data_IF_910036659401
#
_entry.id   IF_910036659401
#
_cell.length_a   1.000
_cell.length_b   1.000
_cell.length_c   1.000
_cell.angle_alpha   90.00
_cell.angle_beta   90.00
_cell.angle_gamma   90.00
#
_symmetry.space_group_name_H-M   'P 1'
#
loop_
_entity.id
_entity.type
_entity.pdbx_description
1 polymer ?
#
# COMPACT_ATOMS: atom_id res chain seq x y z
N UNK A 1 15.47 9.48 -12.14
CA UNK A 1 14.28 9.20 -11.25
C UNK A 1 13.67 7.95 -12.26
N UNK A 2 12.91 7.19 -11.82
CA UNK A 2 12.23 6.52 -12.67
C UNK A 2 11.52 7.34 -13.18
N UNK A 3 10.84 6.93 -14.32
CA UNK A 3 9.13 7.65 -14.90
C UNK A 3 7.84 6.52 -14.30
N UNK A 4 7.13 7.61 -14.42
CA UNK A 4 5.65 6.80 -14.16
C UNK A 4 5.52 5.77 -14.70
N UNK A 5 5.09 4.39 -14.22
CA UNK A 5 4.99 3.21 -15.31
C UNK A 5 3.21 2.72 -14.38
N UNK A 6 2.93 1.51 -14.76
CA UNK A 6 1.68 1.06 -14.29
C UNK A 6 1.81 0.53 -12.83
N UNK A 7 3.04 0.13 -12.47
CA UNK A 7 3.23 -0.34 -11.47
C UNK A 7 3.85 0.58 -10.52
N UNK A 8 4.38 1.75 -10.30
CA UNK A 8 4.83 2.45 -9.79
C UNK A 8 4.36 4.66 -10.42
N UNK A 9 4.26 5.21 -9.16
CA UNK A 9 4.15 6.89 -9.11
C UNK A 9 4.56 7.58 -8.23
N UNK A 10 5.24 8.30 -8.77
CA UNK A 10 6.01 9.21 -7.69
C UNK A 10 4.91 10.19 -7.14
N UNK A 11 4.96 10.24 -5.70
CA UNK A 11 3.95 11.30 -5.12
C UNK A 11 4.22 13.08 -5.51
N UNK A 12 3.15 13.84 -5.68
CA UNK A 12 3.64 15.14 -6.09
C UNK A 12 4.07 15.81 -4.73
N UNK A 13 3.81 15.60 -3.60
CA UNK A 13 3.48 16.58 -2.64
C UNK A 13 4.14 15.69 -1.55
N UNK A 14 3.91 14.52 -1.10
CA UNK A 14 4.46 13.46 -0.22
C UNK A 14 4.98 12.01 -0.87
N UNK A 15 6.19 12.57 -1.59
CA UNK A 15 6.83 11.50 -2.35
C UNK A 15 7.38 10.24 -1.12
N UNK A 16 7.97 10.76 0.04
CA UNK A 16 8.40 9.62 1.44
C UNK A 16 6.97 8.57 1.93
N UNK A 17 5.67 9.06 1.41
CA UNK A 17 4.66 8.46 2.06
C UNK A 17 4.32 7.39 0.81
N UNK A 18 4.35 6.04 0.96
CA UNK A 18 4.04 5.35 -0.11
C UNK A 18 2.48 4.22 0.36
N UNK A 19 1.67 4.43 -0.71
CA UNK A 19 0.88 2.95 -0.50
C UNK A 19 1.32 2.08 -1.54
N UNK A 20 1.19 1.03 -0.99
CA UNK A 20 1.79 -0.35 -1.59
C UNK A 20 0.23 -1.52 -1.80
N UNK A 21 0.00 -1.53 -3.04
CA UNK A 21 -0.50 -2.09 -3.82
C UNK A 21 -0.42 -3.78 -4.34
N UNK A 22 -1.61 -5.23 -4.38
CA UNK A 22 -0.49 -5.95 -4.72
C UNK A 22 0.06 -6.14 -6.34
N UNK A 23 -0.68 -5.84 -6.92
CA UNK A 23 -0.31 -5.93 -8.35
C UNK A 23 -1.33 -5.04 -9.52
N UNK A 24 -1.18 -3.82 -10.43
CA UNK A 24 -1.85 -3.55 -11.51
C UNK A 24 -3.08 -4.48 -12.06
N UNK A 25 -3.99 -3.93 -11.99
CA UNK A 25 -5.39 -4.24 -13.23
C UNK A 25 -5.42 -4.17 -14.06
N UNK A 26 -6.80 -4.30 -14.87
CA UNK A 26 -7.15 -3.83 -15.87
C UNK A 26 -6.61 -2.59 -16.37
N UNK A 27 -7.97 -1.99 -15.25
CA UNK A 27 -8.13 -0.70 -15.63
C UNK A 27 -6.52 0.57 -15.29
N UNK A 28 -5.68 -0.02 -14.62
CA UNK A 28 -4.42 0.04 -14.41
C UNK A 28 -3.65 0.14 -15.71
N UNK A 29 -4.06 -0.89 -16.20
CA UNK A 29 -3.21 -0.87 -17.66
C UNK A 29 -3.71 -0.57 -18.64
N UNK A 30 -4.64 0.12 -18.47
CA UNK A 30 -5.04 0.98 -19.63
C UNK A 30 -4.93 2.39 -19.69
N UNK A 31 -4.64 2.78 -18.50
CA UNK A 31 -4.76 4.18 -17.89
C UNK A 31 -3.27 4.56 -18.08
N UNK A 32 -2.41 3.03 -18.30
CA UNK A 32 -0.78 3.16 -17.64
C UNK A 32 -0.35 3.89 -16.31
N UNK A 33 -1.46 4.04 -15.30
CA UNK A 33 -0.32 3.79 -13.83
C UNK A 33 -1.16 3.03 -12.61
N UNK A 34 -0.34 3.26 -11.61
CA UNK A 34 -1.36 2.48 -10.35
C UNK A 34 -2.61 2.90 -9.73
N UNK A 35 -3.11 2.17 -9.34
CA UNK A 35 -4.71 2.32 -8.67
C UNK A 35 -5.69 3.45 -9.96
N UNK A 36 -5.64 3.28 -10.62
CA UNK A 36 -6.95 3.45 -11.86
C UNK A 36 -7.87 2.75 -11.41
N UNK A 37 -8.19 1.57 -11.13
CA UNK A 37 -9.60 1.28 -10.65
C UNK A 37 -10.53 1.33 -9.53
N UNK A 38 -11.06 0.78 -9.45
CA UNK A 38 -12.04 1.10 -8.54
C UNK A 38 -11.38 0.95 -6.74
N UNK A 39 -10.12 -0.23 -6.60
CA UNK A 39 -9.48 -0.09 -5.48
C UNK A 39 -9.29 1.32 -5.65
N UNK A 40 -8.76 1.86 -6.22
CA UNK A 40 -7.85 3.58 -5.91
C UNK A 40 -8.72 4.61 -5.36
N UNK A 41 -10.31 4.32 -6.23
CA UNK A 41 -11.21 5.53 -5.82
C UNK A 41 -11.90 5.53 -4.21
N UNK A 42 -11.86 3.93 -3.77
CA UNK A 42 -11.72 4.07 -1.82
C UNK A 42 -10.53 3.99 -1.33
N UNK A 43 -9.38 4.30 -1.90
CA UNK A 43 -8.51 5.14 -1.19
C UNK A 43 -8.67 6.29 -0.06
N UNK A 44 -9.42 7.05 -0.70
CA UNK A 44 -9.87 8.40 0.01
C UNK A 44 -10.79 8.01 1.44
N UNK A 45 -11.43 6.92 2.00
CA UNK A 45 -11.82 6.48 2.97
C UNK A 45 -10.62 6.12 3.87
N UNK A 46 -9.66 5.60 3.31
CA UNK A 46 -8.60 5.27 3.85
C UNK A 46 -7.68 6.61 4.70
N UNK A 47 -7.69 7.37 4.18
CA UNK A 47 -7.37 8.81 4.06
C UNK A 47 -7.74 9.34 5.40
N UNK A 48 -9.12 9.07 5.26
CA UNK A 48 -9.98 9.73 6.54
C UNK A 48 -9.73 8.70 7.93
N UNK A 49 -9.11 7.27 7.98
CA UNK A 49 -8.90 6.75 8.62
C UNK A 49 -7.50 7.05 9.15
N UNK A 50 -6.89 7.14 8.41
CA UNK A 50 -4.79 7.06 8.79
C UNK A 50 -4.84 9.11 9.49
N UNK A 51 -5.67 9.88 8.92
CA UNK A 51 -5.73 10.87 9.71
C UNK A 51 -6.44 11.14 10.99
N UNK A 52 -7.20 10.27 11.30
CA UNK A 52 -8.15 10.00 12.52
C UNK A 52 -6.85 10.11 13.25
N UNK A 53 -6.32 8.23 12.71
CA UNK A 53 -5.27 7.56 13.44
C UNK A 53 -4.10 8.15 13.91
N UNK A 54 -3.76 9.18 13.10
CA UNK A 54 -2.55 10.17 12.95
C UNK A 54 -2.79 11.08 14.58
N UNK A 55 -3.92 11.63 14.75
CA UNK A 55 -4.54 12.57 15.69
C UNK A 55 -5.18 12.19 16.97
N UNK A 56 -5.54 10.96 17.01
CA UNK A 56 -6.33 10.16 18.27
C UNK A 56 -5.06 8.70 18.66
N UNK A 57 -4.12 8.79 18.26
CA UNK A 57 -3.24 7.47 18.67
C UNK A 57 -1.72 7.55 17.77
N UNK A 58 -1.64 8.71 17.61
CA UNK A 58 0.20 8.75 16.77
C UNK A 58 1.03 8.08 17.31
N UNK A 59 1.77 7.63 18.43
CA UNK A 59 2.50 6.75 18.82
C UNK A 59 2.22 5.66 18.34
N UNK A 60 1.10 5.03 18.45
CA UNK A 60 0.61 3.61 18.18
C UNK A 60 0.68 3.33 17.02
N UNK A 61 0.98 4.02 16.05
CA UNK A 61 0.47 3.59 14.58
C UNK A 61 1.99 4.68 13.92
N UNK A 62 2.57 5.58 14.84
CA UNK A 62 4.13 5.80 13.67
C UNK A 62 3.59 6.91 13.29
N UNK A 63 2.46 7.84 13.85
CA UNK A 63 1.95 8.65 12.47
C UNK A 63 1.59 9.92 12.95
N UNK A 64 1.93 11.20 12.27
CA UNK A 64 1.98 12.49 13.00
C UNK A 64 0.80 13.09 11.94
N UNK A 65 0.06 14.15 13.38
CA UNK A 65 -1.06 14.57 12.74
C UNK A 65 -1.22 15.38 11.56
N UNK A 66 0.13 15.56 10.82
CA UNK A 66 0.24 16.39 9.69
C UNK A 66 0.32 15.41 8.12
N UNK A 67 0.74 13.93 8.11
CA UNK A 67 0.88 12.83 7.73
C UNK A 67 -1.12 12.46 7.25
N UNK A 68 -0.68 12.12 6.00
CA UNK A 68 -2.09 11.94 5.06
C UNK A 68 -3.18 13.11 5.04
N UNK A 69 -2.37 14.40 5.22
CA UNK A 69 -3.40 15.87 5.00
C UNK A 69 -4.14 16.17 3.87
N UNK A 70 -3.07 15.33 3.08
CA UNK A 70 -3.98 15.56 1.08
C UNK A 70 -4.98 14.58 1.22
N UNK A 71 -6.31 14.72 0.42
CA UNK A 71 -6.88 13.82 -0.24
C UNK A 71 -7.13 13.27 -1.79
N UNK A 72 -6.09 14.09 -2.18
CA UNK A 72 -5.10 14.07 -3.55
C UNK A 72 -4.39 12.55 -3.47
N UNK A 73 -5.02 11.05 -3.78
CA UNK A 73 -4.26 10.13 -4.04
C UNK A 73 -2.93 10.54 -4.78
N UNK A 74 -2.45 10.89 -5.59
CA UNK A 74 -1.61 11.65 -6.19
C UNK A 74 -0.75 12.42 -5.44
N UNK A 75 -0.87 13.12 -4.29
CA UNK A 75 0.31 13.54 -3.69
C UNK A 75 1.08 12.38 -3.31
N UNK A 76 0.76 11.13 -3.15
CA UNK A 76 1.23 10.32 -2.31
C UNK A 76 1.82 9.11 -3.36
N UNK A 77 3.46 9.15 -2.89
CA UNK A 77 3.72 7.13 -4.08
C UNK A 77 3.23 6.49 -3.86
N UNK A 78 2.72 5.72 -4.57
CA UNK A 78 1.94 4.77 -4.98
C UNK A 78 2.95 3.63 -5.66
N UNK A 79 2.67 2.27 -5.29
CA UNK A 79 3.55 1.00 -5.37
C UNK A 79 2.82 -0.18 -5.57
N UNK A 80 3.74 -1.25 -6.41
CA UNK A 80 2.84 -2.94 -6.19
C UNK A 80 3.87 -3.40 -5.88
N UNK A 81 3.27 -4.57 -5.19
CA UNK A 81 4.40 -5.62 -4.74
C UNK A 81 4.59 -6.27 -5.89
N UNK A 82 3.82 -6.64 -7.04
CA UNK A 82 4.47 -7.21 -8.29
C UNK A 82 4.39 -6.46 -9.55
N UNK A 83 5.00 -6.05 -10.11
CA UNK A 83 4.99 -5.15 -11.65
C UNK A 83 4.00 -5.41 -12.95
N UNK A 84 3.74 -6.50 -13.02
CA UNK A 84 3.02 -7.31 -13.70
C UNK A 84 1.66 -7.18 -13.48
N UNK A 85 0.65 -6.63 -14.33
CA UNK A 85 -0.48 -6.60 -14.22
C UNK A 85 -1.43 -8.23 -14.15
N UNK A 86 -1.87 -7.94 -13.26
CA UNK A 86 -2.92 -9.74 -13.91
C UNK A 86 -4.13 -9.49 -13.08
N UNK A 87 -5.20 -9.92 -14.37
CA UNK A 87 -6.68 -10.13 -13.90
C UNK A 87 -7.28 -11.70 -14.75
N UNK A 88 -8.55 -11.70 -14.83
CA UNK A 88 -9.05 -12.84 -15.27
C UNK A 88 -9.62 -12.59 -16.67
N UNK A 89 -9.14 -14.02 -17.66
CA UNK A 89 -9.12 -13.30 -19.10
C UNK A 89 -10.32 -15.13 -19.63
N UNK A 90 -11.46 -13.94 -19.86
CA UNK A 90 -12.76 -14.99 -20.38
C UNK A 90 -13.30 -16.23 -18.78
N UNK A 91 -13.06 -15.52 -17.51
CA UNK A 91 -13.28 -16.29 -16.12
C UNK A 91 -12.12 -16.94 -15.58
N UNK A 92 -11.00 -17.27 -16.85
CA UNK A 92 -9.48 -18.10 -16.15
C UNK A 92 -8.75 -17.24 -15.56
N UNK A 93 -7.62 -17.83 -14.95
CA UNK A 93 -6.72 -17.02 -14.14
C UNK A 93 -6.82 -16.05 -13.10
N UNK A 94 -5.34 -15.64 -12.96
CA UNK A 94 -5.66 -15.00 -11.31
C UNK A 94 -5.64 -13.65 -11.65
N UNK A 95 -6.11 -13.01 -10.02
CA UNK A 95 -6.28 -11.39 -10.32
C UNK A 95 -5.28 -10.93 -9.10
N UNK A 96 -4.39 -11.67 -8.65
CA UNK A 96 -2.87 -11.89 -7.70
C UNK A 96 -1.89 -12.36 -7.99
N UNK A 97 -0.76 -11.91 -7.42
CA UNK A 97 0.21 -12.61 -7.48
C UNK A 97 0.22 -13.58 -6.82
N UNK A 98 1.14 -14.94 -6.89
CA UNK A 98 1.43 -15.51 -5.64
C UNK A 98 2.57 -14.89 -4.56
N UNK A 99 3.03 -16.01 -3.56
CA UNK A 99 3.81 -15.23 -2.50
C UNK A 99 4.69 -15.49 -3.03
N UNK A 100 5.10 -16.51 -3.74
CA UNK A 100 6.60 -17.23 -4.47
C UNK A 100 6.86 -16.23 -5.57
N UNK A 101 5.74 -15.17 -6.53
CA UNK A 101 6.06 -14.50 -7.70
C UNK A 101 6.16 -13.30 -6.51
N UNK A 102 5.82 -12.84 -5.57
CA UNK A 102 6.12 -11.77 -4.56
C UNK A 102 7.45 -12.11 -4.02
N UNK A 103 8.20 -12.99 -3.34
CA UNK A 103 9.64 -13.38 -2.85
C UNK A 103 10.62 -13.31 -4.30
N UNK A 104 10.42 -13.33 -5.42
CA UNK A 104 11.21 -13.19 -6.13
C UNK A 104 12.03 -12.40 -5.89
N UNK A 105 13.76 -12.42 -6.34
CA UNK A 105 14.82 -11.58 -5.49
C UNK A 105 14.76 -10.15 -6.46
N UNK A 106 13.78 -10.22 -7.63
CA UNK A 106 14.09 -9.13 -8.98
C UNK A 106 13.16 -8.22 -8.67
N UNK A 107 11.57 -8.85 -7.68
CA UNK A 107 10.79 -7.96 -7.23
C UNK A 107 10.86 -7.33 -5.78
N UNK A 108 11.82 -7.98 -4.77
CA UNK A 108 12.16 -7.03 -3.51
C UNK A 108 13.17 -6.42 -3.77
N UNK A 109 13.82 -6.98 -4.90
CA UNK A 109 15.55 -5.80 -5.17
C UNK A 109 14.18 -4.59 -5.32
N UNK A 110 13.48 -4.59 -6.69
CA UNK A 110 12.93 -3.67 -7.56
C UNK A 110 12.38 -2.60 -5.91
N UNK A 111 11.35 -3.28 -5.12
CA UNK A 111 10.89 -2.19 -4.40
C UNK A 111 11.86 -1.89 -3.57
N UNK A 112 13.17 -2.50 -2.50
CA UNK A 112 13.98 -2.36 -2.28
C UNK A 112 14.75 -0.85 -3.07
N UNK A 113 15.16 -0.69 -3.95
CA UNK A 113 15.92 0.67 -4.95
C UNK A 113 14.74 1.79 -4.72
N UNK A 114 13.35 1.52 -4.94
CA UNK A 114 12.09 2.56 -5.35
C UNK A 114 11.99 2.96 -3.84
N UNK A 115 11.94 2.21 -2.34
CA UNK A 115 11.87 2.93 -1.19
C UNK A 115 13.42 3.56 -1.10
N UNK A 116 14.14 3.02 -1.07
CA UNK A 116 15.61 4.21 -1.01
C UNK A 116 15.93 5.26 -1.53
N UNK A 117 15.17 5.14 -3.37
CA UNK A 117 15.53 6.17 -4.58
C UNK A 117 14.43 7.63 -3.75
N UNK A 118 13.14 7.11 -2.97
CA UNK A 118 12.44 7.99 -2.23
C UNK A 118 12.48 8.29 -0.93
N UNK A 119 13.31 7.91 -0.17
CA UNK A 119 13.70 7.96 0.68
C UNK A 119 12.56 7.88 2.47
N UNK A 120 12.04 6.68 1.92
CA UNK A 120 10.58 6.31 2.06
C UNK A 120 10.82 6.27 3.63
N UNK A 121 9.08 7.20 4.49
CA UNK A 121 9.31 7.32 6.08
C UNK A 121 7.97 6.05 6.29
N UNK A 122 6.95 6.41 5.49
CA UNK A 122 5.69 5.64 5.83
C UNK A 122 5.79 4.36 4.62
N UNK A 123 5.33 3.25 5.07
CA UNK A 123 4.76 2.51 3.88
C UNK A 123 3.96 1.89 4.27
N UNK A 124 2.39 1.38 3.77
CA UNK A 124 1.34 1.88 3.59
C UNK A 124 1.08 -0.06 2.94
N UNK A 125 0.74 -0.66 3.57
CA UNK A 125 0.51 -2.20 2.56
C UNK A 125 -1.25 -2.37 2.42
N UNK A 126 -1.80 -2.87 1.18
CA UNK A 126 -2.98 -2.38 0.92
C UNK A 126 -3.28 -3.92 1.09
N UNK A 127 -4.11 -4.75 1.54
CA UNK A 127 -3.84 -6.59 1.75
C UNK A 127 -3.91 -6.72 2.61
N UNK A 128 -4.89 -6.70 3.90
CA UNK A 128 -5.07 -7.72 5.27
C UNK A 128 -5.93 -8.39 4.81
N UNK A 129 -6.45 -9.60 4.50
CA UNK A 129 -7.03 -10.54 4.84
C UNK A 129 -7.45 -10.91 6.31
N UNK A 130 -8.11 -11.93 6.45
CA UNK A 130 -8.62 -12.46 7.94
C UNK A 130 -7.92 -13.47 7.99
N UNK A 131 -6.52 -13.41 8.53
CA UNK A 131 -5.28 -14.94 8.43
C UNK A 131 -4.51 -15.13 7.47
N UNK A 132 -4.88 -14.48 6.21
CA UNK A 132 -4.06 -15.10 5.51
C UNK A 132 -3.02 -14.40 4.86
N UNK A 133 -1.20 -14.61 4.56
CA UNK A 133 -0.57 -13.38 3.76
C UNK A 133 -1.04 -12.91 2.60
N UNK A 134 -0.46 -11.64 2.23
CA UNK A 134 -1.02 -11.06 1.25
C UNK A 134 0.53 -10.91 0.67
N UNK A 135 0.01 -10.23 -0.81
CA UNK A 135 1.49 -9.89 -1.51
C UNK A 135 2.42 -8.68 -0.83
N UNK A 136 1.52 -7.88 -0.55
CA UNK A 136 1.85 -6.63 0.61
C UNK A 136 2.17 -6.30 1.80
N UNK A 137 1.99 -7.37 2.51
CA UNK A 137 1.70 -7.91 3.61
C UNK A 137 3.02 -8.64 3.52
N UNK A 138 3.49 -9.42 2.68
CA UNK A 138 4.97 -10.27 2.35
C UNK A 138 5.98 -8.90 2.52
N UNK A 139 5.83 -8.77 1.43
CA UNK A 139 6.89 -7.89 0.93
C UNK A 139 7.45 -6.96 2.33
N UNK A 140 5.98 -6.37 2.89
CA UNK A 140 6.33 -5.24 4.04
C UNK A 140 7.36 -6.06 5.26
N UNK A 141 6.99 -7.24 5.99
CA UNK A 141 7.51 -8.31 6.41
C UNK A 141 8.94 -8.64 6.59
N UNK A 142 9.30 -8.85 4.82
CA UNK A 142 10.69 -9.49 4.58
C UNK A 142 11.52 -7.68 4.31
N UNK A 143 11.05 -7.16 4.58
CA UNK A 143 12.00 -5.76 4.27
C UNK A 143 11.65 -4.94 5.39
N UNK A 144 11.19 -4.91 5.98
CA UNK A 144 10.86 -3.96 7.49
C UNK A 144 12.48 -4.19 8.65
N UNK A 145 12.61 -5.09 8.29
CA UNK A 145 14.61 -5.54 9.26
C UNK A 145 14.97 -4.52 8.59
N UNK A 146 15.85 -4.21 7.14
CA UNK A 146 16.15 -3.71 6.16
C UNK A 146 16.21 -1.79 6.20
N UNK A 147 14.74 -1.80 6.94
CA UNK A 147 14.37 -0.34 6.92
C UNK A 147 14.17 0.68 8.40
N UNK A 148 14.95 0.31 9.17
CA UNK A 148 14.67 0.56 10.41
C UNK A 148 13.88 2.31 10.57
N UNK A 149 14.24 2.53 9.86
CA UNK A 149 13.74 4.20 10.38
C UNK A 149 12.31 4.61 9.51
N UNK A 150 11.54 3.30 8.93
CA UNK A 150 10.13 3.59 7.98
C UNK A 150 9.64 2.83 9.05
N UNK A 151 8.68 3.67 8.92
CA UNK A 151 6.97 3.24 9.65
C UNK A 151 6.22 2.52 8.62
N UNK A 152 6.03 0.76 8.75
CA UNK A 152 5.43 -0.27 7.99
C UNK A 152 4.27 -0.57 8.37
N UNK A 153 2.88 -0.18 7.95
CA UNK A 153 1.70 -0.31 8.75
C UNK A 153 1.26 -1.38 7.59
N UNK A 154 -0.22 -2.42 7.60
CA UNK A 154 -0.73 -2.91 6.82
C UNK A 154 -2.13 -2.81 7.25
N UNK A 155 -2.54 -2.56 6.12
CA UNK A 155 -4.79 -2.63 6.20
C UNK A 155 -5.41 -3.48 5.27
N UNK A 156 -6.85 -3.05 5.73
CA UNK A 156 -7.50 -4.12 4.57
C UNK A 156 -7.08 -3.91 2.70
N UNK A 157 -7.55 -4.61 2.38
CA UNK A 157 -7.50 -4.92 0.51
C UNK A 157 -8.96 -3.26 0.27
N UNK A 158 -8.73 -2.46 -0.18
CA UNK A 158 -9.69 -1.26 -0.69
C UNK A 158 -10.40 -2.24 -1.60
N UNK A 159 -10.75 -3.22 -2.33
CA UNK A 159 -11.69 -3.47 -3.58
C UNK A 159 -13.04 -3.57 -2.92
N UNK A 160 -13.73 -3.11 -3.30
CA UNK A 160 -15.20 -2.97 -3.50
C UNK A 160 -15.65 -4.60 -2.88
N UNK A 161 -15.46 -5.83 -3.27
CA UNK A 161 -15.29 -7.28 -2.96
C UNK A 161 -15.13 -7.45 -1.04
N UNK A 162 -13.52 -6.73 -1.01
CA UNK A 162 -13.06 -6.88 0.15
C UNK A 162 -13.77 -6.23 1.39
N UNK A 163 -14.41 -5.13 0.88
CA UNK A 163 -15.15 -4.17 1.85
C UNK A 163 -16.36 -4.58 1.70
N UNK A 164 -17.42 -4.90 0.62
CA UNK A 164 -18.28 -5.71 1.10
C UNK A 164 -18.84 -6.94 2.11
N UNK A 165 -17.56 -8.24 1.62
CA UNK A 165 -16.94 -9.66 2.25
C UNK A 165 -17.26 -9.06 3.61
N UNK A 166 -16.07 -8.19 4.16
CA UNK A 166 -15.59 -8.38 5.58
C UNK A 166 -15.55 -7.06 6.07
N UNK A 167 -15.84 -5.88 5.48
CA UNK A 167 -16.22 -4.84 6.19
C UNK A 167 -17.89 -4.22 6.61
N UNK A 168 -19.07 -5.23 5.89
CA UNK A 168 -20.04 -5.15 5.63
C UNK A 168 -20.91 -3.92 5.05
N UNK A 169 -19.66 -3.68 3.79
CA UNK A 169 -20.15 -2.09 2.92
C UNK A 169 -19.44 -0.86 4.29
N UNK A 170 -18.97 -1.15 4.91
CA UNK A 170 -18.55 0.15 5.34
C UNK A 170 -16.38 0.15 5.08
N UNK A 171 -16.23 1.00 4.50
CA UNK A 171 -14.68 1.26 3.83
C UNK A 171 -13.77 1.91 5.00
N UNK A 172 -14.53 2.04 5.64
CA UNK A 172 -13.74 2.96 6.75
C UNK A 172 -13.42 2.32 8.04
N UNK A 173 -15.05 1.53 8.78
CA UNK A 173 -14.91 0.53 9.99
C UNK A 173 -13.36 -0.95 8.95
N UNK A 174 -13.88 -1.23 7.68
CA UNK A 174 -12.49 -2.29 7.11
C UNK A 174 -11.37 -1.71 7.21
N UNK A 175 -11.15 -0.52 6.91
CA UNK A 175 -9.66 -0.06 7.03
C UNK A 175 -8.93 -0.08 8.58
N UNK A 176 -9.88 0.79 9.31
CA UNK A 176 -9.52 0.89 10.39
C UNK A 176 -10.16 -0.53 11.43
N UNK A 177 -10.17 -1.46 11.11
CA UNK A 177 -10.18 -2.92 11.75
C UNK A 177 -8.91 -3.91 11.25
N UNK A 178 -8.75 -3.66 10.28
CA UNK A 178 -7.17 -4.19 9.25
C UNK A 178 -6.43 -3.53 9.73
N UNK A 179 -6.10 -2.41 10.85
CA UNK A 179 -4.94 -1.65 10.76
C UNK A 179 -3.88 -2.47 11.55
N UNK A 180 -2.93 -2.76 11.13
CA UNK A 180 -1.95 -3.34 12.25
C UNK A 180 -0.23 -2.29 11.77
N UNK A 181 0.63 -2.63 12.53
CA UNK A 181 2.05 -2.08 12.76
C UNK A 181 2.30 -3.08 12.22
N UNK A 182 3.43 -3.22 11.40
CA UNK A 182 4.63 -4.47 11.49
C UNK A 182 6.29 -3.71 11.97
N UNK A 183 6.40 -2.70 11.70
CA UNK A 183 7.70 -1.92 12.08
C UNK A 183 7.16 -0.45 12.44
N UNK A 184 7.39 0.43 13.75
CA UNK A 184 7.66 1.60 13.68
C UNK A 184 8.88 2.09 13.55
N UNK A 185 9.48 3.22 12.95
CA UNK A 185 10.37 3.67 13.06
C UNK A 185 10.89 3.91 14.40
N UNK A 186 11.77 3.57 15.25
CA UNK A 186 12.41 3.82 16.60
C UNK A 186 12.94 5.41 16.24
N UNK A 187 12.59 6.33 16.84
CA UNK A 187 13.88 8.01 16.77
C UNK A 187 14.89 7.26 16.53
N UNK A 188 15.60 7.61 15.25
CA UNK A 188 16.92 8.10 14.86
C UNK A 188 16.75 9.46 15.84
N UNK A 189 17.88 9.72 16.65
CA UNK A 189 17.50 11.31 18.01
C UNK A 189 17.90 12.15 17.14
N UNK A 190 17.04 13.32 17.07
CA UNK A 190 17.42 14.36 16.65
C UNK A 190 18.30 15.17 16.69
#
# INVERSE_FOLDING_TARGET
>A
MQGNTIDFRLGDRYPRFVLLGACPGKKEFEAKRPFAGASGANLEHLFEVLRKLSSTSPEKFGLNKDDFNSKRLDDYTLMNSHPEPKWKINGKGRTTPTLFEIEKPENLNRIRTQLKDIDATIVIGLGSSSGSDTGPARVLRKLAPEFKHVTFLITGHPSPRAIRKHGGGDPKHWFCKRMQVIHIARDVPL
#
